data_IF_057035824726
#
_entry.id   IF_057035824726
#
_cell.length_a   1.000
_cell.length_b   1.000
_cell.length_c   1.000
_cell.angle_alpha   90.00
_cell.angle_beta   90.00
_cell.angle_gamma   90.00
#
_symmetry.space_group_name_H-M   'P 1'
#
loop_
_entity.id
_entity.type
_entity.pdbx_description
1 polymer ?
#
# COMPACT_ATOMS: atom_id res chain seq x y z
N UNK A 1 -19.58 -21.88 11.27
CA UNK A 1 -19.86 -20.93 10.67
C UNK A 1 -18.97 -19.87 9.80
N UNK A 2 -18.82 -20.32 8.46
CA UNK A 2 -17.60 -19.93 8.11
C UNK A 2 -17.77 -17.87 7.96
N UNK A 3 -17.39 -16.82 8.78
CA UNK A 3 -17.19 -15.33 8.42
C UNK A 3 -16.43 -14.93 7.43
N UNK A 4 -16.74 -14.50 6.54
CA UNK A 4 -16.07 -13.59 5.25
C UNK A 4 -15.91 -11.98 6.11
N UNK A 5 -14.63 -11.65 6.90
CA UNK A 5 -14.63 -9.98 7.45
C UNK A 5 -13.79 -9.70 6.52
N UNK A 6 -13.86 -7.92 6.70
CA UNK A 6 -13.53 -7.13 5.71
C UNK A 6 -12.76 -6.03 6.45
N UNK A 7 -11.73 -5.54 6.69
CA UNK A 7 -11.15 -4.52 7.44
C UNK A 7 -11.47 -3.26 6.67
N UNK A 8 -12.30 -1.79 7.45
CA UNK A 8 -12.69 -0.88 6.89
C UNK A 8 -11.57 0.06 6.88
N UNK A 9 -10.86 0.38 6.05
CA UNK A 9 -10.10 1.24 5.78
C UNK A 9 -8.52 0.87 5.84
N UNK A 10 -7.39 1.01 4.72
CA UNK A 10 -5.53 0.44 5.21
C UNK A 10 -4.89 1.82 5.99
N UNK A 11 -6.11 2.77 6.17
CA UNK A 11 -5.10 3.61 7.38
C UNK A 11 -6.14 3.44 9.21
N UNK A 12 -5.45 2.55 9.68
CA UNK A 12 -5.65 2.27 10.67
C UNK A 12 -4.85 3.63 11.91
N UNK A 13 -5.83 3.92 12.12
CA UNK A 13 -5.11 5.28 13.42
C UNK A 13 -4.80 3.92 14.55
N UNK A 14 -4.19 3.22 14.43
CA UNK A 14 -4.07 2.54 16.19
C UNK A 14 -3.33 3.74 17.27
N UNK A 15 -4.15 3.47 18.12
CA UNK A 15 -3.65 3.76 19.37
C UNK A 15 -2.17 3.61 19.83
N UNK A 16 -1.03 3.72 19.12
CA UNK A 16 0.54 3.61 19.75
C UNK A 16 0.55 4.45 21.05
N UNK A 17 0.73 4.02 22.07
CA UNK A 17 0.96 4.29 23.30
C UNK A 17 2.00 5.84 23.02
N UNK A 18 1.53 7.29 23.43
CA UNK A 18 2.14 8.24 23.63
C UNK A 18 3.77 8.53 23.97
N UNK A 19 4.07 9.12 22.78
CA UNK A 19 5.20 9.69 22.79
C UNK A 19 5.25 11.10 23.07
N UNK A 20 5.55 11.19 24.47
CA UNK A 20 5.50 12.63 24.63
C UNK A 20 6.56 13.86 24.36
N UNK A 21 6.66 14.54 23.35
CA UNK A 21 7.29 15.52 22.87
C UNK A 21 6.44 16.31 21.66
N UNK A 22 6.03 17.52 22.11
CA UNK A 22 5.76 18.84 20.75
C UNK A 22 6.93 19.03 20.38
N UNK A 23 7.49 19.11 19.00
CA UNK A 23 8.25 19.41 17.92
C UNK A 23 7.08 20.09 17.14
N UNK A 24 7.77 21.56 17.00
CA UNK A 24 6.83 22.50 16.30
C UNK A 24 7.58 21.78 14.38
N UNK A 25 6.12 21.85 13.76
CA UNK A 25 6.45 21.63 12.41
C UNK A 25 7.62 22.86 11.54
N UNK A 26 8.39 22.83 11.36
CA UNK A 26 9.15 23.07 10.20
C UNK A 26 8.64 22.40 8.87
N UNK A 27 8.67 23.28 7.53
CA UNK A 27 8.01 22.75 6.46
C UNK A 27 9.59 22.34 5.68
N UNK A 28 9.78 21.07 5.70
CA UNK A 28 10.82 20.14 4.75
C UNK A 28 10.76 18.73 5.01
N UNK A 29 10.36 18.69 3.58
CA UNK A 29 10.38 16.92 3.32
C UNK A 29 11.33 16.17 3.39
N UNK A 30 11.20 14.79 4.59
CA UNK A 30 12.54 14.34 4.77
C UNK A 30 13.21 13.64 3.27
N UNK A 31 14.64 14.39 4.02
CA UNK A 31 15.56 13.69 2.72
C UNK A 31 15.77 12.26 3.09
N UNK A 32 16.30 11.37 2.39
CA UNK A 32 16.91 9.99 2.77
C UNK A 32 18.14 10.11 2.68
N UNK A 33 19.12 9.88 3.88
CA UNK A 33 20.37 9.64 3.90
C UNK A 33 21.22 8.14 3.78
N UNK A 34 21.64 7.59 3.06
CA UNK A 34 21.90 6.41 2.93
C UNK A 34 23.28 6.03 3.58
N UNK A 35 23.07 5.25 4.67
CA UNK A 35 24.46 5.03 6.14
C UNK A 35 24.66 3.25 5.39
N UNK A 36 26.07 3.78 5.25
CA UNK A 36 27.11 2.47 5.04
C UNK A 36 27.39 2.03 6.61
N UNK A 37 26.55 1.01 6.82
CA UNK A 37 27.19 -0.48 7.35
C UNK A 37 27.86 -0.78 8.94
N UNK A 38 28.44 0.62 9.22
CA UNK A 38 29.42 0.21 10.49
C UNK A 38 28.60 0.56 11.69
N UNK A 39 27.37 0.72 11.86
CA UNK A 39 26.62 1.48 13.08
C UNK A 39 24.90 0.59 13.40
N UNK A 40 24.49 -0.24 12.56
CA UNK A 40 23.60 -0.84 12.73
C UNK A 40 23.60 -2.00 13.54
N UNK A 41 23.90 -2.81 14.61
CA UNK A 41 23.66 -3.81 14.68
C UNK A 41 22.33 -4.09 14.72
N UNK A 42 22.01 -5.58 14.45
CA UNK A 42 20.63 -6.15 14.63
C UNK A 42 19.72 -5.75 15.44
N UNK A 43 20.97 -5.67 17.20
CA UNK A 43 19.89 -5.13 18.29
C UNK A 43 19.59 -3.49 17.96
N UNK A 44 19.78 -2.78 17.28
CA UNK A 44 19.13 -1.52 16.99
C UNK A 44 18.33 -1.45 16.64
N UNK A 45 17.96 -2.31 15.59
CA UNK A 45 15.99 -2.97 15.16
C UNK A 45 15.43 -3.26 16.26
N UNK A 46 15.93 -4.06 16.94
CA UNK A 46 14.82 -4.59 18.16
C UNK A 46 14.65 -3.01 18.95
N UNK A 47 15.59 -2.62 18.55
CA UNK A 47 15.53 -1.08 19.97
C UNK A 47 14.78 -0.17 19.56
N UNK A 48 13.99 -0.20 18.73
CA UNK A 48 12.88 0.98 18.05
C UNK A 48 14.45 2.01 17.53
N UNK A 49 14.98 2.11 17.32
CA UNK A 49 16.37 3.68 17.52
C UNK A 49 15.95 4.09 15.90
N UNK A 50 15.90 2.85 14.76
CA UNK A 50 15.64 3.19 13.48
C UNK A 50 14.16 3.30 13.08
N UNK A 51 14.33 3.70 12.05
CA UNK A 51 12.68 4.06 11.36
C UNK A 51 13.56 4.35 10.01
N UNK A 52 12.90 3.68 9.20
CA UNK A 52 13.05 3.42 8.15
C UNK A 52 12.70 1.32 7.25
N UNK A 53 14.00 1.86 6.01
CA UNK A 53 13.92 0.84 5.17
C UNK A 53 14.87 0.07 5.41
N UNK A 54 14.96 -1.90 5.52
CA UNK A 54 15.96 -2.15 5.65
C UNK A 54 16.42 -3.46 4.43
N UNK A 55 17.31 -3.36 3.68
CA UNK A 55 17.52 -4.86 2.97
C UNK A 55 17.74 -5.77 3.97
N UNK A 56 17.27 -7.33 3.82
CA UNK A 56 17.94 -8.24 5.04
C UNK A 56 17.47 -9.33 4.46
N UNK A 57 18.15 -10.34 4.34
CA UNK A 57 17.83 -11.67 4.49
C UNK A 57 17.23 -12.53 5.72
N UNK A 58 16.12 -12.89 5.83
CA UNK A 58 15.10 -13.49 6.21
C UNK A 58 14.76 -14.99 6.61
N UNK A 59 15.15 -15.59 7.38
CA UNK A 59 14.33 -16.72 7.85
C UNK A 59 13.04 -17.29 8.22
N UNK A 60 12.05 -18.29 8.00
CA UNK A 60 11.04 -18.69 8.04
C UNK A 60 9.85 -18.73 7.84
N UNK A 61 8.84 -19.74 7.75
CA UNK A 61 7.77 -19.45 6.50
C UNK A 61 6.53 -19.41 7.64
N UNK A 62 6.11 -18.01 8.17
CA UNK A 62 4.96 -17.85 8.89
C UNK A 62 3.82 -16.80 8.08
N UNK A 63 4.79 -16.92 6.54
CA UNK A 63 3.81 -15.78 5.84
C UNK A 63 3.46 -14.04 6.07
N UNK A 64 4.74 -13.77 6.54
CA UNK A 64 4.43 -12.24 7.12
C UNK A 64 5.24 -11.30 6.25
N UNK A 65 6.39 -11.72 5.76
CA UNK A 65 7.08 -10.84 5.02
C UNK A 65 7.22 -11.33 3.18
N UNK A 66 5.98 -10.06 2.63
CA UNK A 66 6.33 -10.37 1.34
C UNK A 66 7.15 -9.77 0.33
N UNK A 67 7.54 -10.80 -0.66
CA UNK A 67 8.60 -10.25 -1.41
C UNK A 67 7.74 -10.09 -3.08
N UNK A 68 8.18 -9.06 -3.93
CA UNK A 68 7.85 -9.22 -5.27
C UNK A 68 8.41 -10.23 -5.94
N UNK A 69 8.40 -11.21 -6.77
CA UNK A 69 9.15 -12.36 -7.52
C UNK A 69 8.23 -12.95 -8.79
N UNK A 70 9.33 -12.51 -9.39
CA UNK A 70 8.83 -12.88 -11.17
C UNK A 70 7.16 -12.01 -11.25
N UNK A 71 7.53 -10.87 -10.94
CA UNK A 71 6.21 -9.85 -10.84
C UNK A 71 4.72 -10.02 -9.91
N UNK A 72 5.12 -11.71 -8.89
CA UNK A 72 4.07 -11.36 -7.92
C UNK A 72 4.21 -11.16 -6.55
N UNK A 73 3.13 -11.06 -5.99
CA UNK A 73 3.57 -10.90 -4.21
C UNK A 73 3.43 -12.69 -4.06
N UNK A 74 4.68 -13.22 -3.31
CA UNK A 74 4.90 -14.20 -2.69
C UNK A 74 5.47 -13.79 -1.62
N UNK A 75 4.80 -14.79 -0.78
CA UNK A 75 5.44 -15.07 0.90
C UNK A 75 6.32 -16.54 1.02
N UNK A 76 7.76 -16.18 0.81
CA UNK A 76 8.79 -17.56 0.88
C UNK A 76 8.52 -17.88 2.34
N UNK A 77 8.76 -19.21 2.05
CA UNK A 77 9.54 -19.91 3.53
C UNK A 77 10.96 -20.44 3.03
N UNK A 78 11.74 -20.81 4.40
CA UNK A 78 12.33 -20.71 4.30
C UNK A 78 13.70 -19.31 4.39
N UNK A 79 14.95 -18.95 3.57
CA UNK A 79 15.38 -17.98 3.40
C UNK A 79 15.59 -17.07 2.69
N UNK A 80 15.31 -16.14 2.19
CA UNK A 80 15.02 -14.81 1.10
C UNK A 80 15.32 -13.58 1.55
N UNK A 81 15.90 -12.84 0.72
CA UNK A 81 16.11 -11.47 0.72
C UNK A 81 14.94 -10.49 0.62
N UNK A 82 14.76 -9.63 0.84
CA UNK A 82 13.58 -8.53 0.49
C UNK A 82 14.04 -6.83 1.41
N UNK A 83 13.88 -5.60 0.50
CA UNK A 83 13.70 -4.92 1.18
C UNK A 83 12.46 -4.45 1.90
N UNK A 84 12.42 -4.08 3.30
CA UNK A 84 11.22 -4.15 4.28
C UNK A 84 11.16 -3.06 5.43
N UNK A 85 10.34 -2.86 5.43
CA UNK A 85 9.98 -1.65 6.13
C UNK A 85 10.43 -2.43 7.49
N UNK A 86 10.79 -1.11 8.75
CA UNK A 86 11.57 -1.54 10.07
C UNK A 86 10.30 -2.04 10.54
N UNK A 87 9.22 -1.47 10.55
CA UNK A 87 7.89 -2.17 12.02
C UNK A 87 7.50 -3.23 11.00
N UNK A 88 7.73 -3.23 10.11
CA UNK A 88 7.07 -4.86 9.74
C UNK A 88 8.01 -6.07 10.09
N UNK A 89 9.38 -6.00 9.59
CA UNK A 89 10.59 -6.54 10.31
C UNK A 89 10.42 -6.73 11.94
N UNK A 90 10.06 -5.80 12.16
CA UNK A 90 9.73 -5.64 14.39
C UNK A 90 8.70 -6.80 14.56
N UNK A 91 7.56 -6.02 13.28
CA UNK A 91 6.61 -7.40 13.65
C UNK A 91 6.56 -8.90 13.70
N UNK A 92 7.85 -9.04 11.88
CA UNK A 92 7.82 -10.37 11.65
C UNK A 92 8.86 -11.13 13.32
N UNK A 93 9.99 -10.27 13.40
CA UNK A 93 10.81 -10.68 14.47
C UNK A 93 10.14 -11.37 15.86
N UNK A 94 9.04 -10.27 15.74
CA UNK A 94 8.43 -10.53 17.55
C UNK A 94 7.16 -12.10 17.27
N UNK A 95 7.33 -12.44 16.19
CA UNK A 95 6.57 -13.83 15.47
C UNK A 95 7.12 -14.35 15.45
N UNK A 96 8.65 -14.81 15.22
CA UNK A 96 9.73 -15.57 15.03
C UNK A 96 10.42 -15.77 14.08
N UNK A 97 10.09 -14.81 12.94
CA UNK A 97 11.39 -14.38 11.90
C UNK A 97 13.03 -14.57 12.35
N UNK A 98 13.69 -14.92 11.73
CA UNK A 98 15.29 -14.40 11.99
C UNK A 98 15.92 -14.12 11.07
N UNK A 99 16.16 -12.87 11.31
CA UNK A 99 17.38 -12.02 10.56
C UNK A 99 18.93 -12.11 10.24
N UNK A 100 19.38 -12.90 9.10
CA UNK A 100 20.53 -13.16 9.28
C UNK A 100 21.68 -11.93 8.94
N UNK A 101 21.27 -11.20 8.52
CA UNK A 101 22.27 -10.01 7.84
C UNK A 101 21.49 -8.72 7.71
N UNK A 102 22.03 -7.17 7.85
CA UNK A 102 21.64 -6.14 7.12
C UNK A 102 22.70 -5.84 6.21
N UNK A 103 22.40 -5.91 5.27
CA UNK A 103 23.11 -5.50 3.70
C UNK A 103 22.74 -3.93 3.42
N UNK A 104 21.85 -3.26 3.92
CA UNK A 104 21.60 -1.72 3.26
C UNK A 104 20.36 -1.64 4.02
N UNK A 105 20.58 0.07 4.51
CA UNK A 105 18.93 0.55 5.52
C UNK A 105 19.16 1.74 4.92
N UNK A 106 18.23 2.76 4.57
CA UNK A 106 17.19 4.06 3.99
C UNK A 106 16.78 4.31 5.84
N UNK A 107 17.38 5.29 6.33
CA UNK A 107 16.64 5.91 7.86
C UNK A 107 15.77 6.87 7.23
N UNK A 108 14.80 7.51 7.95
CA UNK A 108 13.95 8.25 7.94
C UNK A 108 13.95 9.22 8.95
N UNK A 109 13.24 10.01 8.84
CA UNK A 109 12.24 11.37 10.63
C UNK A 109 11.38 10.58 10.30
N UNK A 110 11.05 10.01 11.65
CA UNK A 110 9.11 9.57 12.04
C UNK A 110 8.59 11.39 11.77
N UNK A 111 7.27 11.11 10.94
CA UNK A 111 6.32 12.15 11.10
C UNK A 111 5.12 11.29 12.29
N UNK A 112 4.80 12.04 13.42
CA UNK A 112 3.99 11.94 13.90
C UNK A 112 2.41 12.56 13.45
N UNK A 113 1.26 11.44 13.40
CA UNK A 113 0.15 12.43 12.74
C UNK A 113 -0.18 13.01 11.72
N UNK A 114 0.51 13.01 10.65
CA UNK A 114 0.93 13.78 9.30
C UNK A 114 -0.22 13.41 8.53
N UNK A 115 -0.92 13.11 8.78
CA UNK A 115 -2.42 12.76 7.78
C UNK A 115 -3.55 12.72 8.74
N UNK A 116 -3.59 12.53 10.32
CA UNK A 116 -4.53 12.48 11.45
C UNK A 116 -5.94 13.69 11.00
N UNK A 117 -5.58 14.64 11.00
CA UNK A 117 -6.62 15.62 10.64
C UNK A 117 -7.37 15.23 9.02
N UNK A 118 -6.87 14.83 8.52
CA UNK A 118 -7.65 14.64 6.93
C UNK A 118 -8.09 13.49 6.62
N UNK A 119 -7.57 12.13 7.18
CA UNK A 119 -8.38 10.92 7.59
C UNK A 119 -9.56 11.20 8.34
N UNK A 120 -9.59 11.59 9.51
CA UNK A 120 -10.20 12.43 10.56
C UNK A 120 -11.89 12.91 9.75
N UNK A 121 -11.11 14.03 8.98
CA UNK A 121 -12.24 14.85 8.40
C UNK A 121 -12.81 13.99 7.39
N UNK A 122 -12.08 13.05 6.07
CA UNK A 122 -12.97 12.67 5.13
C UNK A 122 -13.95 11.27 6.21
N UNK A 123 -13.23 10.67 7.14
CA UNK A 123 -14.05 9.82 7.41
C UNK A 123 -15.45 10.34 8.26
N UNK A 124 -15.36 10.93 8.88
CA UNK A 124 -16.41 12.22 9.57
C UNK A 124 -17.44 12.02 8.62
N UNK A 125 -17.17 12.95 7.43
CA UNK A 125 -17.62 12.81 6.17
C UNK A 125 -18.69 11.36 5.67
N UNK A 126 -17.79 10.37 5.83
CA UNK A 126 -18.34 9.09 5.62
C UNK A 126 -19.64 8.70 6.42
N UNK A 127 -19.01 8.74 7.68
CA UNK A 127 -19.79 8.08 8.64
C UNK A 127 -21.35 9.09 8.48
N UNK A 128 -21.10 10.53 8.57
CA UNK A 128 -22.40 11.61 8.32
C UNK A 128 -23.04 11.34 7.06
N UNK A 129 -22.59 11.25 5.78
CA UNK A 129 -23.13 10.43 4.30
C UNK A 129 -24.05 9.06 4.55
N UNK A 130 -23.57 7.96 5.58
CA UNK A 130 -24.11 7.15 5.93
C UNK A 130 -25.02 7.12 6.36
N UNK A 131 -25.28 7.96 7.17
CA UNK A 131 -26.16 8.34 8.68
C UNK A 131 -27.40 8.69 8.07
N UNK A 132 -26.76 9.87 6.96
CA UNK A 132 -27.87 10.94 5.88
C UNK A 132 -28.25 9.98 4.81
N UNK A 133 -28.05 8.29 4.63
CA UNK A 133 -28.80 7.71 3.37
C UNK A 133 -27.97 8.70 2.01
N UNK A 134 -26.79 8.91 2.11
CA UNK A 134 -25.98 9.75 0.44
C UNK A 134 -25.08 8.66 0.30
N UNK A 135 -25.41 7.96 -0.48
CA UNK A 135 -24.00 6.75 -0.84
C UNK A 135 -23.42 7.81 -1.92
N UNK A 136 -23.31 8.69 -2.46
CA UNK A 136 -22.53 9.55 -3.63
C UNK A 136 -21.32 10.05 -2.27
N UNK A 137 -21.62 11.09 -1.42
CA UNK A 137 -20.87 11.63 -0.47
C UNK A 137 -19.94 10.40 -0.22
N UNK A 138 -20.55 9.32 0.99
CA UNK A 138 -19.83 8.49 1.10
C UNK A 138 -19.02 7.50 0.42
N UNK A 139 -19.43 7.10 -0.69
CA UNK A 139 -18.54 7.09 -1.93
C UNK A 139 -17.76 7.64 -2.10
N UNK A 140 -17.33 8.69 -2.50
CA UNK A 140 -16.17 9.82 -2.56
C UNK A 140 -15.32 10.10 -1.46
N UNK A 141 -15.61 10.13 -0.58
CA UNK A 141 -14.76 9.84 0.99
C UNK A 141 -14.22 9.14 1.04
N UNK A 142 -14.73 7.71 1.51
CA UNK A 142 -13.85 6.52 1.23
C UNK A 142 -12.60 6.57 -0.45
N UNK A 143 -13.40 6.67 -1.60
CA UNK A 143 -12.37 6.96 -3.01
C UNK A 143 -11.32 7.92 -2.55
N UNK A 144 -11.51 8.89 -1.57
CA UNK A 144 -10.54 10.24 -1.65
C UNK A 144 -8.83 9.47 -0.13
N UNK A 145 -9.83 8.55 0.80
CA UNK A 145 -9.17 8.24 1.69
C UNK A 145 -8.28 6.90 1.42
N UNK A 146 -9.12 6.12 0.05
CA UNK A 146 -8.36 4.77 -0.27
C UNK A 146 -7.22 4.95 -1.18
N UNK A 147 -7.34 6.23 -2.32
CA UNK A 147 -6.78 6.87 -3.50
C UNK A 147 -5.36 7.70 -2.82
N UNK A 148 -5.44 8.47 -1.58
CA UNK A 148 -4.50 9.11 -1.51
C UNK A 148 -2.68 8.48 -1.29
N UNK A 149 -2.86 7.44 -0.65
CA UNK A 149 -1.49 6.62 -0.15
C UNK A 149 -1.15 6.27 -1.60
N UNK A 150 -1.91 5.52 -2.21
CA UNK A 150 -1.73 5.25 -4.06
C UNK A 150 -0.97 6.47 -4.71
N UNK A 151 -1.33 8.02 -4.52
CA UNK A 151 -0.97 8.95 -5.19
C UNK A 151 0.74 9.10 -4.31
N UNK A 152 0.64 8.74 -3.64
CA UNK A 152 1.95 8.71 -3.01
C UNK A 152 3.15 7.70 -3.63
N UNK A 153 2.75 6.77 -3.80
CA UNK A 153 3.00 5.65 -4.67
C UNK A 153 3.27 5.40 -6.45
N UNK A 154 2.65 6.54 -6.88
CA UNK A 154 2.15 6.63 -8.11
C UNK A 154 3.70 6.62 -8.98
N UNK A 155 3.52 5.28 -10.12
CA UNK A 155 4.86 5.77 -10.90
C UNK A 155 4.98 7.24 -11.97
N UNK A 156 6.28 7.71 -12.02
CA UNK A 156 6.39 8.80 -12.78
C UNK A 156 6.40 8.38 -13.91
N UNK A 157 5.58 9.18 -14.35
CA UNK A 157 5.47 8.83 -16.22
C UNK A 157 6.43 9.82 -17.24
N UNK A 158 7.31 9.34 -17.91
CA UNK A 158 8.47 9.41 -18.55
C UNK A 158 7.60 10.11 -19.67
N UNK A 159 6.22 10.05 -20.39
CA UNK A 159 5.73 9.86 -21.28
C UNK A 159 5.01 11.59 -21.04
N UNK A 160 5.35 12.07 -22.44
CA UNK A 160 4.39 13.00 -22.25
C UNK A 160 3.62 13.24 -23.46
N UNK A 161 2.16 13.26 -23.63
CA UNK A 161 1.36 13.45 -24.98
C UNK A 161 0.83 15.09 -24.83
N UNK A 162 0.70 14.89 -26.46
CA UNK A 162 0.50 15.87 -26.73
C UNK A 162 -0.20 16.42 -28.24
N UNK A 163 -1.10 17.37 -28.52
CA UNK A 163 -1.41 17.44 -30.06
C UNK A 163 -0.51 18.30 -30.52
N UNK A 164 -0.06 17.50 -31.55
CA UNK A 164 1.23 18.80 -32.47
C UNK A 164 0.81 18.99 -34.14
N UNK A 165 0.96 19.34 -34.44
CA UNK A 165 1.38 19.78 -35.93
C UNK A 165 2.96 19.00 -36.30
N UNK A 166 2.72 18.62 -37.77
CA UNK A 166 3.54 18.50 -38.46
C UNK A 166 4.61 18.75 -38.44
N UNK A 167 5.01 20.15 -38.50
CA UNK A 167 6.09 21.30 -38.00
C UNK A 167 6.56 21.12 -36.94
N UNK A 168 5.67 20.99 -35.70
CA UNK A 168 6.07 20.86 -34.30
C UNK A 168 6.71 19.75 -33.72
N UNK A 169 5.96 18.13 -34.71
CA UNK A 169 6.71 17.05 -35.25
C UNK A 169 8.05 16.76 -35.17
N UNK A 170 8.54 18.01 -36.71
CA UNK A 170 9.29 18.13 -36.70
C UNK A 170 10.77 18.69 -35.95
N UNK A 171 10.33 19.81 -35.39
CA UNK A 171 11.03 20.28 -34.44
C UNK A 171 11.59 19.59 -33.38
N UNK A 172 10.97 18.40 -33.09
CA UNK A 172 11.58 17.30 -31.70
C UNK A 172 12.97 17.44 -31.83
N UNK A 173 13.83 17.66 -30.73
CA UNK A 173 14.88 17.39 -30.58
C UNK A 173 15.22 16.04 -30.33
N UNK A 174 16.32 15.11 -30.61
CA UNK A 174 16.83 13.81 -29.81
C UNK A 174 16.64 13.38 -28.50
N UNK A 175 16.65 14.41 -27.84
CA UNK A 175 16.25 13.91 -26.56
C UNK A 175 14.70 13.34 -25.90
N UNK A 176 14.29 13.45 -27.06
CA UNK A 176 12.47 13.08 -27.19
C UNK A 176 12.54 11.58 -28.03
N UNK A 177 11.85 10.52 -28.01
CA UNK A 177 11.54 9.93 -28.68
C UNK A 177 10.11 9.57 -29.01
N UNK A 178 9.76 9.64 -30.14
CA UNK A 178 7.99 9.21 -30.43
C UNK A 178 7.70 7.90 -30.46
N UNK A 179 7.01 7.60 -29.02
CA UNK A 179 6.25 6.21 -28.83
C UNK A 179 4.95 6.01 -29.87
N UNK A 180 3.99 6.98 -29.96
CA UNK A 180 2.62 6.76 -30.83
C UNK A 180 2.60 8.00 -31.48
N UNK A 181 2.20 7.93 -32.62
CA UNK A 181 1.73 9.47 -33.58
C UNK A 181 -0.16 8.79 -33.59
N UNK A 182 -0.60 9.43 -33.86
CA UNK A 182 -2.37 9.46 -34.31
C UNK A 182 -2.84 10.22 -34.97
N UNK A 183 -3.24 10.29 -36.43
CA UNK A 183 -3.12 11.49 -37.46
C UNK A 183 -4.94 11.59 -37.15
N UNK A 184 -5.06 13.28 -36.93
CA UNK A 184 -6.43 13.93 -37.52
C UNK A 184 -5.90 15.00 -38.45
N UNK A 185 -6.09 14.72 -39.52
CA UNK A 185 -5.87 15.58 -40.83
C UNK A 185 -4.20 16.38 -40.35
N UNK A 186 -4.82 17.74 -39.76
CA UNK A 186 -3.51 18.58 -39.77
C UNK A 186 -2.87 18.74 -38.55
N UNK A 187 -3.55 18.08 -37.57
CA UNK A 187 -3.26 17.72 -36.18
C UNK A 187 -2.66 16.35 -36.02
N UNK A 188 -1.95 15.76 -35.32
CA UNK A 188 -1.36 14.57 -34.21
C UNK A 188 -1.87 14.42 -33.00
N UNK A 189 -1.86 13.30 -32.71
CA UNK A 189 -2.26 13.08 -30.74
C UNK A 189 -0.78 12.29 -31.00
N UNK A 190 0.55 12.59 -30.40
CA UNK A 190 1.95 12.39 -30.15
C UNK A 190 2.27 12.22 -28.71
N UNK A 191 2.52 10.96 -28.70
CA UNK A 191 3.12 10.85 -27.66
C UNK A 191 4.28 10.38 -26.88
N UNK A 192 5.26 10.98 -26.47
CA UNK A 192 6.91 11.15 -26.50
C UNK A 192 7.40 10.54 -25.54
N UNK A 193 8.54 10.05 -25.39
CA UNK A 193 9.58 9.45 -24.20
C UNK A 193 10.78 10.25 -24.15
N UNK A 194 11.45 10.40 -22.59
CA UNK A 194 12.59 11.02 -22.70
C UNK A 194 13.90 9.67 -22.99
N UNK A 195 14.60 10.35 -24.00
CA UNK A 195 15.46 9.59 -24.01
C UNK A 195 16.99 9.82 -23.28
N UNK A 196 17.00 8.89 -22.31
CA UNK A 196 17.46 8.93 -21.41
C UNK A 196 19.26 9.23 -21.74
N UNK A 197 19.25 7.62 -22.41
CA UNK A 197 20.45 7.35 -23.09
C UNK A 197 20.98 8.53 -23.94
N UNK A 198 20.68 9.23 -24.70
CA UNK A 198 20.96 10.48 -25.74
C UNK A 198 21.45 11.38 -24.15
N UNK A 199 20.58 11.65 -24.07
CA UNK A 199 20.80 13.47 -22.64
C UNK A 199 21.62 12.45 -22.19
N UNK A 200 21.86 11.72 -21.36
CA UNK A 200 23.16 11.12 -20.25
C UNK A 200 24.65 11.34 -21.15
N UNK A 201 24.24 11.08 -22.60
CA UNK A 201 25.85 10.69 -23.44
C UNK A 201 26.35 12.03 -23.92
N UNK A 202 24.64 13.26 -24.54
CA UNK A 202 25.11 14.33 -25.05
C UNK A 202 25.56 15.36 -24.42
N UNK A 203 24.09 15.22 -23.11
CA UNK A 203 23.78 16.24 -21.91
C UNK A 203 24.48 16.65 -20.93
N UNK A 204 24.65 15.29 -20.25
CA UNK A 204 25.20 14.79 -19.05
C UNK A 204 24.20 14.65 -17.94
N UNK A 205 24.52 14.14 -16.66
CA UNK A 205 23.72 13.87 -15.78
C UNK A 205 22.99 14.87 -15.22
N UNK A 206 23.36 16.12 -14.97
CA UNK A 206 22.48 17.23 -14.58
C UNK A 206 21.38 17.93 -15.35
N UNK A 207 21.39 17.62 -16.69
CA UNK A 207 20.32 18.04 -17.64
C UNK A 207 19.13 17.26 -17.29
N UNK A 208 19.74 15.99 -17.65
CA UNK A 208 18.69 14.25 -17.20
C UNK A 208 18.09 14.51 -15.99
N UNK A 209 19.08 14.78 -14.79
CA UNK A 209 18.45 15.09 -13.49
C UNK A 209 16.95 16.21 -13.27
N UNK A 210 17.17 16.96 -14.27
CA UNK A 210 16.28 17.90 -14.23
C UNK A 210 15.40 17.66 -15.13
N UNK A 211 15.09 17.06 -16.16
CA UNK A 211 14.45 16.61 -16.75
C UNK A 211 13.57 15.25 -15.54
N UNK A 212 14.26 14.49 -15.27
CA UNK A 212 13.54 13.66 -14.55
C UNK A 212 12.48 14.28 -13.13
N UNK A 213 13.32 15.41 -12.57
CA UNK A 213 12.37 15.97 -11.90
C UNK A 213 11.27 16.87 -11.85
N UNK A 214 11.48 17.26 -13.63
CA UNK A 214 10.43 18.51 -13.92
C UNK A 214 8.74 17.12 -14.56
N UNK A 215 9.23 16.09 -14.59
CA UNK A 215 8.27 15.07 -15.15
C UNK A 215 7.80 14.57 -13.93
N UNK A 216 8.61 14.30 -12.73
CA UNK A 216 8.38 13.99 -11.79
C UNK A 216 7.24 14.42 -10.89
N UNK A 217 6.46 13.57 -10.74
CA UNK A 217 5.22 13.53 -9.87
C UNK A 217 5.63 13.79 -8.63
N UNK A 218 4.80 14.75 -8.06
CA UNK A 218 5.22 14.81 -6.49
C UNK A 218 4.49 13.62 -5.57
N UNK A 219 5.32 12.83 -5.48
CA UNK A 219 5.46 11.80 -5.10
C UNK A 219 6.49 10.82 -4.03
N UNK A 220 5.87 10.31 -3.16
CA UNK A 220 6.79 9.72 -1.66
C UNK A 220 7.01 8.34 -1.55
N UNK A 221 7.30 7.26 -2.76
CA UNK A 221 7.57 6.28 -2.33
C UNK A 221 7.70 5.40 -1.02
N UNK A 222 8.26 5.89 -0.27
CA UNK A 222 8.65 5.20 1.51
C UNK A 222 7.45 5.70 2.03
N UNK A 223 6.55 6.99 2.06
CA UNK A 223 4.98 6.92 2.55
C UNK A 223 4.57 6.07 2.14
N UNK A 224 3.93 5.54 0.97
CA UNK A 224 3.49 4.45 0.20
C UNK A 224 3.37 2.81 0.67
N UNK A 225 4.92 2.78 0.84
CA UNK A 225 5.48 1.39 1.10
C UNK A 225 4.90 1.43 2.70
N UNK A 226 5.12 2.43 3.58
CA UNK A 226 5.10 2.55 5.23
C UNK A 226 3.56 2.22 5.49
N UNK A 227 2.84 2.60 4.58
CA UNK A 227 1.53 2.74 4.97
C UNK A 227 0.61 0.97 4.01
N UNK A 228 1.37 0.30 3.63
CA UNK A 228 1.18 -0.76 3.03
C UNK A 228 1.23 -1.73 3.60
N UNK A 229 2.87 -1.61 4.49
CA UNK A 229 3.38 -2.41 5.15
C UNK A 229 2.59 -2.35 6.65
N UNK A 230 2.17 -1.23 7.27
CA UNK A 230 1.42 -1.10 8.21
C UNK A 230 -0.50 -2.41 8.04
N UNK A 231 -0.52 -1.65 6.53
CA UNK A 231 -2.13 -2.59 6.79
C UNK A 231 -1.53 -3.83 6.22
N UNK A 232 -0.54 -4.21 6.35
CA UNK A 232 -0.25 -5.76 6.20
C UNK A 232 0.04 -6.72 7.57
N UNK A 233 0.44 -5.60 8.33
CA UNK A 233 1.04 -6.02 9.84
C UNK A 233 -0.36 -5.61 10.98
N UNK A 234 -1.60 -4.94 10.10
CA UNK A 234 -2.59 -4.79 10.19
C UNK A 234 -3.47 -6.84 10.35
N UNK A 235 -3.57 -7.07 8.96
CA UNK A 235 -4.57 -8.03 8.42
C UNK A 235 -3.69 -8.99 8.92
N UNK A 236 -2.16 -9.49 9.46
CA UNK A 236 -1.59 -10.43 9.19
C UNK A 236 -1.78 -10.59 11.37
N UNK A 237 -2.07 -9.67 11.64
CA UNK A 237 -2.29 -9.71 13.23
C UNK A 237 -3.67 -10.33 13.68
N UNK A 238 -4.74 -10.14 13.07
CA UNK A 238 -6.28 -10.78 12.85
C UNK A 238 -5.70 -12.59 12.17
N UNK A 239 -5.18 -12.99 10.99
CA UNK A 239 -4.30 -13.82 11.07
C UNK A 239 -3.68 -14.87 11.91
N UNK A 240 -2.72 -14.17 12.59
CA UNK A 240 -2.05 -14.95 13.95
C UNK A 240 -3.06 -15.07 15.05
N UNK A 241 -3.77 -14.03 15.34
CA UNK A 241 -4.98 -14.28 16.27
C UNK A 241 -6.15 -15.48 15.89
N UNK A 242 -6.67 -15.57 14.56
CA UNK A 242 -7.10 -16.65 14.33
C UNK A 242 -6.91 -17.67 14.64
N UNK A 243 -5.05 -18.41 14.01
CA UNK A 243 -4.61 -19.77 14.21
C UNK A 243 -4.38 -19.79 15.32
N UNK A 244 -4.07 -18.81 16.66
CA UNK A 244 -3.89 -18.63 17.91
C UNK A 244 -5.22 -19.61 18.28
N UNK A 245 -6.31 -19.09 17.96
CA UNK A 245 -7.72 -19.29 18.51
C UNK A 245 -8.02 -20.77 18.16
N UNK A 246 -7.12 -21.82 16.99
CA UNK A 246 -7.13 -23.14 16.36
C UNK A 246 -8.04 -23.17 14.81
N UNK A 247 -8.51 -21.21 14.50
CA UNK A 247 -9.17 -21.53 13.17
C UNK A 247 -8.33 -22.27 12.21
N UNK A 248 -8.73 -22.44 10.79
CA UNK A 248 -8.27 -22.14 10.08
C UNK A 248 -8.42 -21.11 9.05
N UNK A 249 -7.85 -20.57 8.35
CA UNK A 249 -7.61 -19.49 7.52
C UNK A 249 -7.75 -20.30 5.81
N UNK A 250 -9.03 -19.87 4.85
CA UNK A 250 -9.23 -20.16 3.98
C UNK A 250 -8.77 -19.33 2.65
N UNK A 251 -8.80 -17.79 2.98
CA UNK A 251 -8.09 -17.10 1.87
C UNK A 251 -8.44 -15.90 2.44
N UNK A 252 -7.64 -14.75 2.34
CA UNK A 252 -7.41 -13.63 2.50
C UNK A 252 -6.90 -12.87 1.20
N UNK A 253 -7.23 -11.66 0.95
CA UNK A 253 -7.38 -10.85 -0.07
C UNK A 253 -6.74 -9.31 0.43
N UNK A 254 -5.95 -8.66 0.91
CA UNK A 254 -5.44 -7.24 1.26
C UNK A 254 -6.54 -7.18 2.43
N UNK A 255 -7.42 -6.62 3.08
CA UNK A 255 -7.70 -6.47 4.17
C UNK A 255 -9.63 -7.30 4.72
N UNK A 256 -9.47 -8.42 3.72
CA UNK A 256 -10.21 -9.73 3.88
C UNK A 256 -9.58 -10.62 4.42
N UNK A 257 -10.25 -11.38 4.95
CA UNK A 257 -10.20 -12.83 5.69
C UNK A 257 -11.30 -13.62 5.58
N UNK A 258 -11.66 -14.89 5.70
CA UNK A 258 -11.96 -16.08 5.37
C UNK A 258 -11.73 -17.10 6.73
N UNK A 259 -12.43 -17.04 7.68
CA UNK A 259 -12.27 -18.47 8.51
C UNK A 259 -13.66 -19.79 8.40
N UNK A 260 -12.92 -20.41 9.38
CA UNK A 260 -14.21 -21.51 9.76
C UNK A 260 -15.14 -21.10 11.14
N UNK A 261 -14.52 -20.16 11.82
CA UNK A 261 -15.16 -19.89 13.13
C UNK A 261 -14.81 -18.06 13.39
N UNK A 262 -16.08 -17.62 14.05
CA UNK A 262 -16.08 -16.55 14.50
C UNK A 262 -14.11 -15.56 15.00
N UNK A 263 -13.96 -14.65 14.78
CA UNK A 263 -13.19 -13.85 15.65
C UNK A 263 -13.54 -12.97 16.66
N UNK A 264 -12.64 -13.24 17.58
CA UNK A 264 -13.55 -12.17 19.33
C UNK A 264 -14.11 -10.90 18.94
N UNK A 265 -15.09 -10.46 19.84
CA UNK A 265 -16.34 -9.49 18.79
C UNK A 265 -15.21 -8.11 19.41
N UNK A 266 -14.47 -8.14 20.34
CA UNK A 266 -13.36 -6.39 20.56
C UNK A 266 -12.64 -6.26 19.08
N UNK A 267 -12.08 -7.26 18.64
CA UNK A 267 -11.77 -7.06 17.30
C UNK A 267 -12.70 -7.01 15.58
N UNK A 268 -13.69 -7.03 15.80
CA UNK A 268 -15.14 -7.30 14.99
C UNK A 268 -16.00 -5.66 15.16
N UNK A 269 -15.73 -4.45 14.35
CA UNK A 269 -16.93 -3.41 14.60
C UNK A 269 -16.65 -3.04 13.78
N UNK A 270 -18.04 -2.64 12.69
CA UNK A 270 -19.02 -2.42 11.37
C UNK A 270 -18.06 -0.70 11.61
N UNK A 271 -18.27 0.42 12.02
CA UNK A 271 -18.19 1.62 12.65
C UNK A 271 -16.76 2.11 13.08
N UNK A 272 -16.50 1.15 13.61
CA UNK A 272 -14.59 1.61 13.96
C UNK A 272 -13.64 1.20 13.42
N UNK A 273 -12.61 2.27 12.37
CA UNK A 273 -11.70 2.51 11.85
C UNK A 273 -10.63 1.60 12.15
N UNK A 274 -10.47 0.89 11.09
CA UNK A 274 -9.20 -0.19 11.10
C UNK A 274 -9.81 -2.03 11.98
N UNK A 275 -11.33 -1.88 12.17
CA UNK A 275 -11.36 -3.04 12.88
C UNK A 275 -12.04 -3.62 11.67
N UNK A 276 -12.07 -5.49 12.03
CA UNK A 276 -12.77 -6.03 10.97
C UNK A 276 -14.58 -5.77 10.90
N UNK A 277 -15.22 -5.76 9.73
CA UNK A 277 -16.18 -5.64 9.51
C UNK A 277 -17.25 -7.32 8.85
N UNK A 278 -17.89 -7.65 9.65
CA UNK A 278 -19.13 -8.89 9.27
C UNK A 278 -19.54 -8.82 7.99
N UNK A 279 -18.99 -9.00 6.88
CA UNK A 279 -19.64 -9.00 5.65
C UNK A 279 -20.43 -10.26 4.94
N UNK A 280 -20.30 -11.09 5.56
CA UNK A 280 -20.82 -12.31 4.92
C UNK A 280 -21.10 -13.28 5.97
N UNK A 281 -21.98 -14.46 5.64
CA UNK A 281 -21.90 -15.59 6.49
C UNK A 281 -22.39 -16.35 5.12
N UNK A 282 -21.88 -17.57 5.17
CA UNK A 282 -22.08 -18.60 3.75
C UNK A 282 -22.12 -19.89 4.45
N UNK A 283 -22.74 -20.58 3.51
CA UNK A 283 -23.13 -22.23 3.45
C UNK A 283 -21.77 -22.61 3.51
N UNK A 284 -21.67 -22.66 2.12
CA UNK A 284 -20.21 -22.88 1.50
C UNK A 284 -19.66 -22.14 0.87
N UNK A 285 -18.00 -22.35 0.56
CA UNK A 285 -17.13 -21.42 -0.27
C UNK A 285 -15.84 -22.02 -0.65
N UNK A 286 -15.78 -22.20 -2.55
CA UNK A 286 -14.79 -22.84 -2.93
C UNK A 286 -13.69 -21.67 -3.07
N UNK A 287 -12.50 -21.30 -2.61
CA UNK A 287 -11.14 -20.57 -3.01
C UNK A 287 -10.53 -21.19 -3.89
N UNK A 288 -10.32 -20.88 -5.40
CA UNK A 288 -9.29 -21.45 -6.69
C UNK A 288 -8.45 -20.63 -6.27
N UNK A 289 -8.31 -19.48 -6.60
CA UNK A 289 -6.86 -18.88 -6.88
C UNK A 289 -7.55 -17.42 -6.35
N UNK A 290 -6.02 -16.48 -5.93
CA UNK A 290 -6.06 -15.08 -5.72
C UNK A 290 -7.61 -14.52 -6.38
N UNK A 291 -8.49 -13.78 -5.95
CA UNK A 291 -9.68 -13.15 -6.65
C UNK A 291 -10.85 -14.19 -7.32
N UNK A 292 -10.58 -15.22 -7.16
CA UNK A 292 -11.18 -16.48 -7.59
C UNK A 292 -11.90 -17.66 -7.51
N UNK A 293 -13.37 -17.27 -6.55
CA UNK A 293 -13.93 -17.91 -5.59
C UNK A 293 -15.26 -17.62 -5.51
N UNK A 294 -16.00 -18.76 -5.09
CA UNK A 294 -17.84 -19.06 -5.40
C UNK A 294 -18.03 -19.05 -3.68
N UNK A 295 -19.55 -18.30 -3.05
CA UNK A 295 -19.95 -18.06 -2.04
C UNK A 295 -21.42 -18.82 -1.86
N UNK A 296 -21.46 -19.66 -1.60
CA UNK A 296 -23.20 -20.29 -1.43
C UNK A 296 -23.72 -19.41 -0.06
N UNK A 297 -24.40 -18.47 -0.13
CA UNK A 297 -24.81 -18.12 0.74
C UNK A 297 -26.39 -18.49 1.17
N UNK A 298 -26.78 -18.58 2.61
CA UNK A 298 -27.72 -18.96 3.28
C UNK A 298 -28.76 -17.93 2.62
N UNK A 299 -29.55 -18.49 1.77
CA UNK A 299 -30.81 -17.83 1.65
C UNK A 299 -31.61 -17.27 3.26
N UNK A 300 -31.48 -16.40 3.56
CA UNK A 300 -32.50 -15.69 4.49
C UNK A 300 -33.83 -15.43 3.86
N UNK A 301 -34.89 -16.44 3.76
CA UNK A 301 -36.41 -15.76 3.40
C UNK A 301 -36.37 -14.94 4.84
N UNK A 302 -36.27 -13.78 3.59
CA UNK A 302 -36.95 -12.82 4.44
C UNK A 302 -38.64 -12.90 4.26
N UNK A 303 -39.86 -13.04 5.39
CA UNK A 303 -41.50 -12.97 4.59
C UNK A 303 -41.14 -11.58 3.54
N UNK A 304 -41.62 -11.41 2.15
CA UNK A 304 -41.96 -11.14 1.26
C UNK A 304 -41.25 -10.07 0.06
N UNK A 305 -40.43 -10.57 -0.02
CA UNK A 305 -39.24 -9.97 -1.02
C UNK A 305 -38.31 -11.04 -1.95
N UNK A 306 -39.20 -11.40 -3.12
CA UNK A 306 -38.62 -11.68 -4.26
C UNK A 306 -37.81 -10.61 -4.98
N UNK A 307 -36.53 -10.79 -4.79
CA UNK A 307 -35.42 -10.64 -5.62
C UNK A 307 -34.95 -11.48 -6.62
N UNK A 308 -35.20 -11.47 -8.01
CA UNK A 308 -34.36 -11.81 -9.11
C UNK A 308 -33.38 -11.38 -9.41
N UNK A 309 -32.35 -12.38 -9.75
CA UNK A 309 -30.96 -11.80 -10.01
C UNK A 309 -31.12 -11.25 -11.14
#
# INVERSE_FOLDING_TARGET
>A
MCPLLVSESKVALDDLPPVEGEAQLGAGFPFAEEFTIWTIRIISIRRETFYGFLEAPANEYIGLLPIKYQGRLVCPGGTFKGLFFSEELRFALANGYILLEIQRAFSFKRGVNCFLGLIEQLNNMKVEAQLNNQPTIRNIAKLLMNSMYGRFGMHPSLTNTSIWTEEQINSLTNGWDILSKIDFGELSLVTTILNKEWILENLGEEVLLKHLVNMGNDTNVAIASAVTAYSRMIINSYKLQALNLGLNIYYSDTDSLVLDGPLPPEVCDSARLGMLKLEHTFKEGIFVMPKVYYLEYKFLKLPGRTSYL
#
